data_IF_625210887643
#
_entry.id   IF_625210887643
#
_cell.length_a   1.000
_cell.length_b   1.000
_cell.length_c   1.000
_cell.angle_alpha   90.00
_cell.angle_beta   90.00
_cell.angle_gamma   90.00
#
_symmetry.space_group_name_H-M   'P 1'
#
loop_
_entity.id
_entity.type
_entity.pdbx_description
1 polymer ?
#
# COMPACT_ATOMS: atom_id res chain seq x y z
N UNK A 1 -10.49 -1.59 -13.59
CA UNK A 1 -10.69 -1.00 -14.60
C UNK A 1 -9.34 -1.68 -15.72
N UNK A 2 -9.89 -1.55 -16.60
CA UNK A 2 -8.50 -2.12 -17.76
C UNK A 2 -8.61 -1.16 -18.59
N UNK A 3 -6.99 -1.21 -19.57
CA UNK A 3 -6.18 -0.37 -20.60
C UNK A 3 -6.25 0.79 -20.10
N UNK A 4 -5.85 1.81 -20.96
CA UNK A 4 -5.42 3.01 -20.39
C UNK A 4 -6.36 3.64 -19.08
N UNK A 5 -7.01 3.49 -19.08
CA UNK A 5 -7.71 3.67 -17.82
C UNK A 5 -7.14 3.88 -16.36
N UNK A 6 -6.15 2.74 -16.45
CA UNK A 6 -5.82 1.99 -14.72
C UNK A 6 -4.72 3.63 -14.82
N UNK A 7 -3.92 4.25 -15.79
CA UNK A 7 -3.18 5.13 -15.49
C UNK A 7 -3.89 6.35 -15.06
N UNK A 8 -5.03 6.43 -14.71
CA UNK A 8 -5.87 8.22 -14.66
C UNK A 8 -6.08 7.97 -13.40
N UNK A 9 -5.68 8.75 -12.34
CA UNK A 9 -6.14 9.19 -11.21
C UNK A 9 -7.77 9.64 -10.92
N UNK A 10 -8.35 9.10 -11.21
CA UNK A 10 -9.63 9.59 -11.41
C UNK A 10 -10.59 10.01 -9.64
N UNK A 11 -10.02 9.28 -8.97
CA UNK A 11 -10.42 9.50 -7.53
C UNK A 11 -9.68 11.15 -7.40
N UNK A 12 -8.84 11.62 -8.02
CA UNK A 12 -8.41 12.96 -8.05
C UNK A 12 -9.11 13.76 -9.13
N UNK A 13 -10.29 13.42 -9.72
CA UNK A 13 -10.96 13.88 -10.79
C UNK A 13 -11.89 15.36 -9.98
N UNK A 14 -11.60 16.24 -10.50
CA UNK A 14 -11.92 17.20 -9.98
C UNK A 14 -11.64 18.86 -10.54
N UNK A 15 -12.73 20.20 -9.96
CA UNK A 15 -11.92 21.62 -10.42
C UNK A 15 -11.84 21.92 -8.91
N UNK A 16 -10.53 21.99 -8.74
CA UNK A 16 -9.96 22.23 -7.68
C UNK A 16 -9.66 23.95 -7.14
N UNK A 17 -10.44 24.65 -8.41
CA UNK A 17 -10.87 26.15 -7.53
C UNK A 17 -11.97 26.29 -7.13
N UNK A 18 -12.73 25.29 -7.05
CA UNK A 18 -14.49 25.35 -6.84
C UNK A 18 -14.91 24.63 -5.62
N UNK A 19 -15.84 25.15 -4.88
CA UNK A 19 -16.43 24.23 -3.43
C UNK A 19 -16.94 23.03 -4.58
N UNK A 20 -16.77 21.95 -3.42
CA UNK A 20 -18.13 21.16 -3.86
C UNK A 20 -17.94 20.36 -5.49
N UNK A 21 -16.47 20.44 -6.14
CA UNK A 21 -16.46 20.21 -7.44
C UNK A 21 -15.36 18.80 -7.70
N UNK A 22 -15.06 18.30 -6.69
CA UNK A 22 -13.94 16.93 -6.78
C UNK A 22 -14.95 16.10 -6.42
N UNK A 23 -14.57 14.69 -7.05
CA UNK A 23 -14.95 13.15 -6.85
C UNK A 23 -14.95 12.93 -5.37
N UNK A 24 -13.96 12.98 -4.99
CA UNK A 24 -13.41 13.19 -3.27
C UNK A 24 -14.57 14.02 -2.18
N UNK A 25 -15.39 14.79 -2.69
CA UNK A 25 -16.07 15.51 -2.14
C UNK A 25 -17.56 14.44 -1.99
N UNK A 26 -17.46 13.70 -2.68
CA UNK A 26 -18.69 12.39 -3.01
C UNK A 26 -18.69 11.34 -2.77
N UNK A 27 -17.35 11.11 -2.99
CA UNK A 27 -17.43 9.06 -2.75
C UNK A 27 -15.49 9.17 -2.25
N UNK A 28 -15.65 7.90 -1.66
CA UNK A 28 -14.48 7.13 -1.37
C UNK A 28 -14.29 6.66 -2.10
N UNK A 29 -12.67 6.14 -2.88
CA UNK A 29 -12.85 5.92 -4.16
C UNK A 29 -11.53 4.83 -4.28
N UNK A 30 -11.99 3.46 -4.61
CA UNK A 30 -11.08 2.22 -4.14
C UNK A 30 -11.58 1.60 -5.93
N UNK A 31 -9.94 1.07 -6.26
CA UNK A 31 -9.98 0.36 -7.43
C UNK A 31 -9.85 -1.18 -7.38
N UNK A 32 -10.31 -1.71 -8.76
CA UNK A 32 -9.67 -3.14 -8.56
C UNK A 32 -9.66 -3.74 -9.96
N UNK A 33 -8.88 -5.02 -10.23
CA UNK A 33 -8.50 -4.88 -11.10
C UNK A 33 -9.24 -5.96 -12.18
N UNK A 34 -9.75 -6.76 -11.22
CA UNK A 34 -10.74 -7.60 -12.09
C UNK A 34 -11.94 -7.49 -11.48
N UNK A 35 -13.57 -7.90 -11.71
CA UNK A 35 -14.63 -8.42 -11.09
C UNK A 35 -14.38 -9.94 -10.41
N UNK A 36 -13.58 -11.01 -10.81
CA UNK A 36 -13.29 -12.01 -9.97
C UNK A 36 -12.36 -11.52 -8.58
N UNK A 37 -11.42 -10.67 -8.35
CA UNK A 37 -10.47 -10.44 -7.31
C UNK A 37 -11.85 -10.05 -5.86
N UNK A 38 -13.10 -9.35 -6.84
CA UNK A 38 -13.95 -8.48 -6.27
C UNK A 38 -14.74 -9.44 -5.25
N UNK A 39 -15.46 -10.52 -6.25
CA UNK A 39 -16.02 -11.99 -5.76
C UNK A 39 -15.00 -12.70 -5.12
N UNK A 40 -14.22 -12.95 -4.60
CA UNK A 40 -13.29 -14.07 -4.23
C UNK A 40 -13.28 -13.41 -2.50
N UNK A 41 -13.03 -11.94 -3.05
CA UNK A 41 -12.89 -11.09 -1.25
C UNK A 41 -13.85 -11.05 -0.08
N UNK A 42 -15.02 -10.63 -1.08
CA UNK A 42 -16.71 -10.64 -0.50
C UNK A 42 -17.02 -12.53 0.55
N UNK A 43 -16.00 -12.89 0.35
CA UNK A 43 -16.26 -14.28 1.17
C UNK A 43 -15.17 -13.89 2.88
N UNK A 44 -14.84 -13.11 2.98
CA UNK A 44 -13.79 -12.86 4.20
C UNK A 44 -14.84 -12.67 5.51
N UNK A 45 -14.15 -13.17 6.75
CA UNK A 45 -15.48 -13.01 7.50
C UNK A 45 -14.36 -11.79 8.30
N UNK A 46 -15.15 -10.80 8.99
CA UNK A 46 -14.29 -9.44 9.52
C UNK A 46 -13.89 -9.73 11.10
N UNK A 47 -13.19 -10.88 11.05
CA UNK A 47 -13.91 -11.76 12.67
C UNK A 47 -12.70 -11.52 13.83
N UNK A 48 -11.48 -11.33 12.56
CA UNK A 48 -9.90 -11.75 13.02
C UNK A 48 -9.55 -10.36 13.65
N UNK A 49 -8.37 -10.33 14.98
CA UNK A 49 -7.80 -9.31 15.36
C UNK A 49 -6.86 -9.04 14.24
N UNK A 50 -6.30 -8.30 13.83
CA UNK A 50 -4.95 -7.50 13.41
C UNK A 50 -4.25 -8.46 13.83
N UNK A 51 -3.34 -8.44 12.83
CA UNK A 51 -1.71 -8.50 13.38
C UNK A 51 -0.85 -8.17 12.61
N UNK A 52 0.43 -7.10 12.52
CA UNK A 52 1.23 -6.05 11.87
C UNK A 52 2.39 -6.43 11.87
N UNK A 53 3.07 -6.83 10.71
CA UNK A 53 4.13 -6.91 9.96
C UNK A 53 4.84 -5.14 9.20
N UNK A 54 6.25 -4.77 9.94
CA UNK A 54 6.58 -3.30 9.50
C UNK A 54 7.70 -3.90 8.78
N UNK A 55 7.76 -3.53 7.42
CA UNK A 55 9.05 -3.66 7.36
C UNK A 55 9.67 -2.63 6.82
N UNK A 56 11.01 -1.72 7.65
CA UNK A 56 11.48 -1.05 6.96
C UNK A 56 13.18 -0.83 5.87
N UNK A 57 13.55 -0.51 5.71
CA UNK A 57 14.63 -0.45 4.69
C UNK A 57 14.91 1.26 4.38
N UNK A 58 15.92 1.49 5.29
CA UNK A 58 16.44 3.13 4.82
C UNK A 58 17.42 3.24 4.06
N UNK A 59 18.46 2.20 4.27
CA UNK A 59 19.75 2.39 3.72
C UNK A 59 19.69 0.49 2.60
N UNK A 60 19.22 1.05 1.76
CA UNK A 60 19.68 0.15 0.24
C UNK A 60 20.72 0.01 -0.14
N UNK A 61 21.87 -0.75 -0.42
CA UNK A 61 23.19 -0.38 -1.34
C UNK A 61 22.75 -0.04 -2.69
N UNK A 62 23.88 1.04 -2.98
CA UNK A 62 23.19 2.06 -4.68
C UNK A 62 22.18 2.85 -4.59
N UNK A 63 20.88 2.55 -3.72
CA UNK A 63 19.67 3.82 -3.92
C UNK A 63 19.79 4.54 -2.87
N UNK A 64 19.24 6.10 -3.10
CA UNK A 64 19.00 7.10 -2.05
C UNK A 64 18.64 6.50 -0.80
N UNK A 65 18.91 7.46 0.41
CA UNK A 65 18.33 7.24 2.03
C UNK A 65 16.97 7.51 2.08
N UNK A 66 16.25 6.56 2.59
CA UNK A 66 15.11 6.92 2.80
C UNK A 66 14.75 6.95 4.72
N UNK A 67 15.37 8.03 5.12
CA UNK A 67 15.28 8.44 6.43
C UNK A 67 13.69 8.16 7.39
N UNK A 68 12.68 8.57 6.81
CA UNK A 68 11.84 9.27 6.66
C UNK A 68 10.66 7.58 7.23
N UNK A 69 11.43 6.34 6.72
CA UNK A 69 11.03 5.17 6.72
C UNK A 69 10.98 4.80 8.70
N UNK A 70 11.90 5.50 9.05
CA UNK A 70 12.13 5.32 10.63
C UNK A 70 11.15 5.79 11.52
N UNK A 71 10.70 7.13 11.15
CA UNK A 71 9.48 8.31 11.38
C UNK A 71 8.25 7.37 11.20
N UNK A 72 8.14 6.90 9.96
CA UNK A 72 6.80 5.99 9.39
C UNK A 72 6.29 5.10 10.05
N UNK A 73 7.37 4.04 10.53
CA UNK A 73 7.60 2.83 11.06
C UNK A 73 7.11 3.20 13.05
N UNK A 74 7.27 4.37 13.35
CA UNK A 74 7.22 4.41 14.45
C UNK A 74 6.19 4.95 14.78
N UNK A 75 5.53 5.85 13.56
CA UNK A 75 3.66 6.76 14.18
C UNK A 75 2.96 4.98 13.80
N UNK A 76 3.08 4.05 13.19
CA UNK A 76 2.56 2.67 12.82
C UNK A 76 2.30 1.76 14.24
N UNK A 77 3.51 1.87 15.10
CA UNK A 77 3.83 1.24 16.05
C UNK A 77 3.45 1.95 17.81
N UNK A 78 2.87 3.17 17.19
CA UNK A 78 2.53 4.19 18.25
C UNK A 78 1.06 4.05 18.02
N UNK A 79 0.57 3.64 17.15
CA UNK A 79 -1.16 3.34 16.79
C UNK A 79 -1.38 2.16 17.06
N UNK A 80 -0.67 1.04 17.42
CA UNK A 80 -0.69 -0.55 17.62
C UNK A 80 -1.07 -0.79 18.78
N UNK A 81 -2.64 -0.85 19.44
CA UNK A 81 -2.67 -1.33 20.67
C UNK A 81 -2.05 -2.63 20.80
N UNK A 82 -1.25 -2.72 22.28
CA UNK A 82 -0.99 -3.60 23.11
C UNK A 82 -1.01 -5.43 22.75
N UNK A 83 -2.92 -5.17 22.85
CA UNK A 83 -3.09 -6.52 22.24
C UNK A 83 -3.05 -7.53 20.58
N UNK A 84 -2.92 -5.91 19.44
CA UNK A 84 -2.42 -6.90 18.42
C UNK A 84 -1.11 -6.76 18.49
N UNK A 85 -1.05 -8.22 18.00
CA UNK A 85 0.91 -8.62 17.45
C UNK A 85 1.69 -8.07 16.34
N UNK A 86 2.48 -7.00 16.77
CA UNK A 86 3.32 -6.37 15.98
C UNK A 86 4.69 -7.16 16.04
N UNK A 87 4.86 -7.01 14.60
CA UNK A 87 6.47 -7.38 14.40
C UNK A 87 7.41 -6.22 13.28
N UNK A 88 8.49 -6.01 13.91
CA UNK A 88 9.54 -4.78 12.85
C UNK A 88 10.53 -5.56 12.20
N UNK A 89 10.33 -5.52 10.99
CA UNK A 89 12.15 -5.97 10.38
C UNK A 89 12.26 -4.61 9.73
N UNK A 90 13.71 -4.43 10.15
CA UNK A 90 14.16 -3.10 9.77
C UNK A 90 15.83 -3.61 9.34
N UNK A 91 16.66 -2.59 8.58
CA UNK A 91 17.51 -2.84 8.29
C UNK A 91 18.38 -4.15 7.92
N UNK A 92 19.44 -4.37 9.05
CA UNK A 92 19.98 -6.01 8.61
C UNK A 92 18.81 -6.99 8.61
N UNK A 93 17.54 -7.12 9.62
CA UNK A 93 16.76 -8.02 9.81
C UNK A 93 15.52 -8.05 8.77
N UNK A 94 15.28 -6.96 8.09
CA UNK A 94 14.74 -7.17 6.74
C UNK A 94 15.45 -7.98 5.65
N UNK A 95 15.50 -9.42 6.12
CA UNK A 95 15.69 -10.04 4.71
C UNK A 95 14.59 -10.87 4.05
N UNK A 96 14.92 -11.24 2.82
CA UNK A 96 13.76 -11.61 1.97
C UNK A 96 12.92 -12.70 2.84
N UNK A 97 13.53 -13.80 3.55
CA UNK A 97 13.56 -15.07 3.93
C UNK A 97 12.90 -14.40 5.24
N UNK A 98 12.79 -13.76 6.51
CA UNK A 98 12.53 -13.09 7.00
C UNK A 98 11.33 -12.42 6.88
N UNK A 99 11.20 -11.54 6.10
CA UNK A 99 10.03 -10.99 5.62
C UNK A 99 8.45 -11.72 4.93
N UNK A 100 9.05 -12.76 4.17
CA UNK A 100 8.04 -13.94 3.71
C UNK A 100 7.59 -14.78 4.56
N UNK A 101 8.72 -14.99 5.64
CA UNK A 101 8.04 -16.18 6.92
C UNK A 101 7.04 -15.43 7.55
N UNK A 102 7.62 -13.98 7.90
CA UNK A 102 6.54 -12.97 8.77
C UNK A 102 5.49 -13.16 8.08
N UNK A 103 5.58 -12.21 6.85
CA UNK A 103 4.04 -12.33 5.88
C UNK A 103 2.99 -13.33 6.02
N UNK A 104 3.60 -14.65 6.42
CA UNK A 104 3.09 -15.96 6.74
C UNK A 104 2.06 -15.88 8.03
N UNK A 105 2.16 -15.32 9.01
CA UNK A 105 2.02 -15.06 10.40
C UNK A 105 1.26 -13.93 10.83
N UNK A 106 1.07 -13.27 9.54
CA UNK A 106 0.78 -11.65 10.38
C UNK A 106 -0.50 -11.39 9.20
N UNK A 107 -2.05 -10.82 9.61
CA UNK A 107 -2.71 -10.24 8.84
C UNK A 107 -1.93 -9.32 7.83
N UNK A 108 -1.42 -8.01 8.57
CA UNK A 108 -1.19 -6.83 7.91
C UNK A 108 0.33 -6.78 7.52
N UNK A 109 0.66 -6.53 6.52
CA UNK A 109 1.98 -5.71 5.70
C UNK A 109 2.38 -4.52 5.59
N UNK A 110 3.07 -3.73 5.87
CA UNK A 110 3.14 -2.60 5.63
C UNK A 110 5.27 -2.34 5.41
N UNK A 111 5.13 -2.27 4.22
CA UNK A 111 6.35 -2.14 3.49
C UNK A 111 7.23 -1.08 2.84
N UNK A 112 8.39 -0.49 3.67
CA UNK A 112 8.74 1.23 3.67
C UNK A 112 9.75 1.19 3.34
N UNK A 113 10.53 0.80 1.73
CA UNK A 113 11.61 0.38 1.38
C UNK A 113 11.21 1.08 -0.02
N UNK A 114 12.41 0.73 -0.91
CA UNK A 114 12.52 1.24 -2.44
C UNK A 114 11.65 0.12 -3.16
N UNK A 115 10.91 0.20 -4.19
CA UNK A 115 10.56 -0.94 -5.05
C UNK A 115 11.00 -0.52 -6.57
N UNK A 116 10.85 -1.38 -7.61
CA UNK A 116 11.35 -1.55 -8.64
C UNK A 116 10.28 -2.72 -9.39
N UNK A 117 9.93 -2.07 -10.55
CA UNK A 117 9.17 -2.24 -11.42
C UNK A 117 9.99 -3.17 -12.88
N UNK A 118 9.91 -4.50 -13.56
CA UNK A 118 10.47 -4.79 -14.55
C UNK A 118 9.31 -4.91 -15.66
N UNK A 119 9.33 -4.23 -16.63
CA UNK A 119 8.71 -3.73 -17.05
C UNK A 119 8.68 -5.48 -18.48
N UNK A 120 9.87 -5.89 -18.59
CA UNK A 120 10.04 -7.28 -19.42
C UNK A 120 10.35 -8.15 -19.18
N UNK A 121 9.93 -8.12 -17.39
CA UNK A 121 9.65 -9.49 -16.38
C UNK A 121 9.06 -8.81 -15.38
N UNK A 122 7.89 -8.43 -15.11
CA UNK A 122 6.75 -8.58 -14.44
C UNK A 122 6.94 -8.95 -12.99
N UNK A 123 7.06 -10.30 -13.37
CA UNK A 123 7.19 -11.04 -12.15
C UNK A 123 8.69 -11.19 -10.64
N UNK A 124 9.57 -10.68 -11.75
CA UNK A 124 10.54 -9.86 -10.89
C UNK A 124 11.28 -8.42 -10.31
N UNK A 125 9.84 -7.51 -10.60
CA UNK A 125 9.62 -6.71 -9.91
C UNK A 125 8.95 -7.08 -8.47
N UNK A 126 9.38 -6.22 -7.68
CA UNK A 126 9.64 -6.24 -6.41
C UNK A 126 10.12 -5.24 -5.24
N UNK A 127 10.29 -5.58 -4.19
CA UNK A 127 10.59 -4.73 -2.86
C UNK A 127 12.47 -4.77 -2.48
N UNK A 128 13.09 -3.87 -2.11
CA UNK A 128 14.34 -3.66 -1.86
C UNK A 128 14.58 -4.07 -0.46
N UNK A 129 15.05 -5.11 -0.48
CA UNK A 129 15.53 -5.25 0.92
C UNK A 129 16.55 -5.65 1.65
N UNK A 130 16.97 -6.38 2.46
CA UNK A 130 18.21 -5.93 3.28
C UNK A 130 19.73 -7.15 2.10
N UNK A 131 19.14 -8.26 1.53
CA UNK A 131 19.94 -9.07 0.99
C UNK A 131 19.84 -9.85 -0.28
N UNK A 132 18.44 -8.92 -0.39
CA UNK A 132 18.25 -8.76 -2.30
C UNK A 132 16.69 -8.25 -2.20
N UNK A 133 15.89 -8.58 -3.38
CA UNK A 133 14.45 -8.21 -3.71
C UNK A 133 13.73 -9.17 -3.34
N UNK A 134 12.46 -8.45 -2.26
CA UNK A 134 11.24 -9.56 -2.38
C UNK A 134 10.51 -9.19 -3.75
N UNK A 135 10.61 -10.49 -4.12
CA UNK A 135 10.05 -10.11 -6.29
C UNK A 135 8.34 -10.85 -5.81
N UNK A 136 7.50 -10.63 -6.83
CA UNK A 136 6.46 -10.95 -7.07
C UNK A 136 6.28 -12.29 -7.08
N UNK A 137 7.27 -12.83 -7.76
CA UNK A 137 7.71 -14.82 -7.90
C UNK A 137 7.54 -15.26 -6.23
N UNK A 138 8.37 -14.59 -5.72
CA UNK A 138 8.73 -15.06 -4.33
C UNK A 138 7.34 -14.76 -3.03
N UNK A 139 6.44 -13.49 -3.89
CA UNK A 139 5.12 -13.73 -2.80
C UNK A 139 4.04 -14.41 -3.08
N UNK A 140 4.21 -14.63 -4.74
CA UNK A 140 2.54 -15.44 -5.50
C UNK A 140 3.29 -16.79 -5.39
N UNK A 141 4.74 -17.57 -4.86
CA UNK A 141 4.31 -18.73 -4.63
C UNK A 141 3.64 -19.25 -3.53
N UNK A 142 3.77 -18.33 -1.95
CA UNK A 142 3.03 -18.24 -0.86
C UNK A 142 1.78 -18.55 -0.73
N UNK A 143 0.68 -18.09 -1.27
CA UNK A 143 -0.38 -18.56 -1.52
C UNK A 143 -0.73 -18.34 0.51
N UNK A 144 -0.86 -16.82 0.40
CA UNK A 144 -1.49 -16.58 1.78
C UNK A 144 -3.01 -16.54 1.98
N UNK A 145 -3.16 -16.83 3.32
CA UNK A 145 -4.18 -17.15 3.76
C UNK A 145 -4.70 -15.91 5.34
N UNK A 146 -5.80 -15.96 5.42
CA UNK A 146 -6.44 -14.88 6.52
C UNK A 146 -5.69 -13.69 6.82
N UNK A 147 -5.34 -12.48 5.33
CA UNK A 147 -4.41 -11.41 5.39
C UNK A 147 -5.78 -10.56 5.17
N UNK A 148 -5.23 -9.24 5.35
CA UNK A 148 -6.50 -7.95 5.93
C UNK A 148 -5.80 -6.70 5.10
N UNK A 149 -4.40 -6.40 4.98
CA UNK A 149 -4.24 -4.96 4.73
C UNK A 149 -2.72 -5.62 3.69
N UNK A 150 -2.42 -4.97 2.58
CA UNK A 150 -1.00 -4.37 2.58
C UNK A 150 -0.92 -3.41 1.97
N UNK A 151 0.64 -2.65 3.04
CA UNK A 151 0.48 -1.12 2.80
C UNK A 151 1.89 -1.01 1.85
N UNK A 152 1.83 -0.41 0.32
CA UNK A 152 3.01 -0.33 -0.07
C UNK A 152 3.49 0.82 -0.12
N UNK A 153 4.07 1.55 1.01
CA UNK A 153 4.66 2.73 1.28
C UNK A 153 6.01 2.78 0.68
N UNK A 154 5.77 2.44 -1.37
CA UNK A 154 7.25 2.86 -1.91
C UNK A 154 7.15 2.85 -3.22
N UNK A 155 7.80 3.70 -3.92
CA UNK A 155 7.58 4.40 -5.35
C UNK A 155 6.97 3.43 -6.02
N UNK A 156 5.95 3.91 -7.02
CA UNK A 156 5.06 3.24 -8.54
C UNK A 156 5.14 1.96 -8.02
N UNK A 157 4.40 1.45 -6.55
CA UNK A 157 3.56 0.21 -6.60
C UNK A 157 2.28 -0.34 -7.02
N UNK A 158 1.50 0.90 -7.93
CA UNK A 158 0.61 0.31 -8.79
C UNK A 158 0.50 1.24 -9.90
N UNK A 159 1.89 1.07 -10.40
CA UNK A 159 2.16 2.17 -11.60
C UNK A 159 2.03 0.30 -12.31
N UNK A 160 0.72 0.97 -13.60
CA UNK A 160 0.59 0.18 -14.71
C UNK A 160 1.93 -0.19 -15.89
N UNK A 161 1.57 -1.17 -16.95
CA UNK A 161 2.80 -1.18 -17.79
C UNK A 161 2.03 -0.49 -18.93
N UNK A 162 3.06 0.49 -19.45
CA UNK A 162 2.46 1.40 -20.54
C UNK A 162 2.19 0.74 -21.73
N UNK A 163 2.64 -0.28 -22.28
CA UNK A 163 2.81 -0.96 -23.17
C UNK A 163 2.10 -2.38 -23.43
N UNK A 164 1.65 -2.68 -21.69
CA UNK A 164 0.43 -3.59 -21.45
C UNK A 164 -0.43 -3.29 -20.26
N UNK A 165 -1.08 -2.07 -21.06
CA UNK A 165 -2.33 -1.44 -19.90
C UNK A 165 -3.42 -2.36 -19.54
N UNK A 166 -3.54 -3.45 -19.81
CA UNK A 166 -4.59 -4.72 -19.34
C UNK A 166 -3.98 -5.66 -18.56
N UNK A 167 -3.07 -5.66 -18.64
CA UNK A 167 -1.78 -6.77 -17.64
C UNK A 167 -1.43 -5.85 -16.85
N UNK A 168 -2.46 -5.88 -15.72
CA UNK A 168 -2.01 -4.75 -14.26
C UNK A 168 -1.39 -5.77 -13.58
N UNK A 169 -0.04 -5.79 -14.09
CA UNK A 169 1.02 -6.89 -13.34
C UNK A 169 2.03 -5.56 -12.50
N UNK A 170 1.16 -5.08 -11.62
CA UNK A 170 1.73 -4.12 -10.45
C UNK A 170 2.30 -4.91 -9.37
N UNK A 171 3.12 -4.19 -8.57
CA UNK A 171 3.02 -4.67 -7.14
C UNK A 171 1.76 -4.85 -6.31
N UNK A 172 0.78 -3.92 -6.24
CA UNK A 172 -0.57 -4.20 -5.61
C UNK A 172 -1.47 -5.38 -5.97
N UNK A 173 -1.50 -5.29 -7.71
CA UNK A 173 -2.19 -6.68 -8.57
C UNK A 173 -1.36 -8.23 -7.42
N UNK A 174 -0.29 -8.18 -7.78
CA UNK A 174 0.44 -9.57 -7.48
C UNK A 174 0.05 -9.28 -5.61
N UNK A 175 0.21 -8.66 -4.95
CA UNK A 175 -0.43 -8.59 -3.30
C UNK A 175 -1.73 -9.35 -3.52
N UNK A 176 -2.50 -8.74 -4.04
CA UNK A 176 -4.22 -9.27 -4.40
C UNK A 176 -4.53 -10.94 -4.85
N UNK A 177 -3.94 -10.93 -5.64
CA UNK A 177 -3.37 -12.31 -6.36
C UNK A 177 -3.04 -13.28 -4.65
N UNK A 178 -2.13 -13.20 -4.11
CA UNK A 178 -1.39 -13.34 -3.36
C UNK A 178 -2.05 -13.79 -1.67
N UNK A 179 -3.52 -13.25 -1.85
CA UNK A 179 -4.48 -13.42 -0.96
C UNK A 179 -4.50 -12.17 -0.02
N UNK A 180 -3.97 -10.85 -0.28
CA UNK A 180 -4.48 -9.63 0.53
C UNK A 180 -5.53 -9.19 -0.15
N UNK A 181 -6.56 -8.71 0.79
CA UNK A 181 -8.01 -8.35 0.13
C UNK A 181 -8.12 -6.89 0.11
N UNK A 182 -7.30 -6.18 0.21
CA UNK A 182 -6.92 -4.48 0.68
C UNK A 182 -5.53 -4.74 0.25
N UNK A 183 -5.17 -3.47 -0.37
CA UNK A 183 -3.73 -2.67 -0.59
C UNK A 183 -4.13 -1.26 -1.42
N UNK A 184 -3.33 -0.71 -0.04
CA UNK A 184 -2.61 0.48 0.22
C UNK A 184 -1.70 0.65 -1.40
N UNK A 185 -1.39 1.33 -2.01
CA UNK A 185 -0.16 1.71 -3.02
C UNK A 185 -0.20 2.73 -3.78
N UNK A 186 1.24 3.10 -4.85
CA UNK A 186 1.33 4.26 -5.31
C UNK A 186 1.33 4.28 -6.67
N UNK A 187 0.73 4.99 -7.42
CA UNK A 187 1.09 5.07 -8.58
C UNK A 187 2.26 5.73 -9.35
N UNK A 188 2.77 6.85 -8.78
CA UNK A 188 4.39 7.01 -9.21
C UNK A 188 5.15 7.15 -8.02
N UNK A 189 6.23 7.82 -8.00
CA UNK A 189 7.01 8.18 -6.98
C UNK A 189 6.58 9.27 -6.11
N UNK A 190 6.27 8.69 -4.69
CA UNK A 190 6.15 9.61 -3.56
C UNK A 190 7.30 10.07 -3.13
N UNK A 191 6.87 11.24 -2.54
CA UNK A 191 8.11 12.09 -1.43
C UNK A 191 8.19 11.24 -0.09
N UNK A 192 9.20 10.78 0.21
CA UNK A 192 10.00 10.15 1.49
C UNK A 192 9.14 11.19 2.46
N UNK A 193 9.25 12.61 2.61
CA UNK A 193 8.59 13.34 3.40
C UNK A 193 6.89 13.27 3.71
N UNK A 194 6.47 12.78 2.62
CA UNK A 194 5.18 12.59 3.15
C UNK A 194 4.48 11.01 3.24
N UNK A 195 5.02 10.22 3.30
CA UNK A 195 4.79 8.88 3.79
C UNK A 195 4.40 8.76 5.07
N UNK A 196 5.18 9.36 5.70
CA UNK A 196 5.15 9.41 7.51
C UNK A 196 3.51 9.99 7.25
N UNK A 197 3.11 11.36 7.30
CA UNK A 197 1.61 11.27 7.41
C UNK A 197 0.58 10.35 7.25
N UNK A 198 0.53 10.06 5.83
CA UNK A 198 0.20 9.31 5.21
C UNK A 198 -0.23 7.86 5.87
N UNK A 199 1.14 7.37 6.44
CA UNK A 199 0.88 6.11 7.40
C UNK A 199 0.41 6.41 8.71
N UNK A 200 0.65 7.43 9.15
CA UNK A 200 0.18 8.04 10.58
C UNK A 200 -1.04 8.01 10.89
N UNK A 201 -1.87 8.71 9.51
CA UNK A 201 -3.58 8.82 9.83
C UNK A 201 -3.84 7.38 9.37
N UNK A 202 -3.38 6.80 8.21
CA UNK A 202 -3.99 5.71 7.87
C UNK A 202 -4.40 4.30 9.41
N UNK A 203 -3.30 4.47 10.21
CA UNK A 203 -2.86 3.28 11.44
C UNK A 203 -4.05 4.20 12.22
N UNK A 204 -3.78 5.28 12.64
CA UNK A 204 -4.76 6.08 13.74
C UNK A 204 -6.02 6.18 13.28
N UNK A 205 -6.11 5.74 12.28
CA UNK A 205 -8.00 5.28 12.01
C UNK A 205 -8.17 3.74 11.69
N UNK A 206 -7.13 2.61 11.32
CA UNK A 206 -7.31 1.30 11.12
C UNK A 206 -7.25 0.48 12.64
N UNK A 207 -6.51 1.21 13.64
CA UNK A 207 -6.14 0.10 14.86
C UNK A 207 -6.82 1.21 15.97
N UNK A 208 -8.12 2.42 15.89
CA UNK A 208 -8.64 2.80 16.96
C UNK A 208 -9.66 1.34 17.67
N UNK A 209 -9.79 0.10 16.94
CA UNK A 209 -10.90 -0.87 17.51
C UNK A 209 -10.28 -2.12 17.38
N UNK A 210 -8.83 -2.06 17.02
CA UNK A 210 -7.79 -3.49 16.47
C UNK A 210 -8.48 -3.87 15.47
N UNK A 211 -9.51 -3.81 14.97
CA UNK A 211 -9.88 -4.72 13.35
C UNK A 211 -9.72 -3.92 12.77
N UNK A 212 -9.74 -4.47 11.38
CA UNK A 212 -10.12 -3.48 9.72
C UNK A 212 -10.88 -4.59 9.41
N UNK A 213 -12.39 -4.15 8.69
CA UNK A 213 -13.27 -4.35 8.57
C UNK A 213 -13.55 -3.97 6.99
N UNK A 214 -14.35 -4.17 6.24
CA UNK A 214 -14.78 -3.84 4.54
C UNK A 214 -14.48 -2.51 4.70
N UNK A 215 -13.95 -1.72 3.58
CA UNK A 215 -13.74 -0.43 3.23
C UNK A 215 -13.09 0.43 3.75
N UNK A 216 -12.66 -0.41 5.35
CA UNK A 216 -12.29 0.79 6.48
C UNK A 216 -10.72 1.41 5.67
N UNK A 217 -10.00 0.31 5.03
CA UNK A 217 -8.84 0.74 4.49
C UNK A 217 -8.89 1.66 2.96
N UNK A 218 -10.06 1.76 2.41
CA UNK A 218 -10.34 2.95 1.21
C UNK A 218 -10.55 4.36 2.22
N UNK A 219 -11.47 3.96 3.19
CA UNK A 219 -12.03 5.09 4.27
C UNK A 219 -10.68 5.76 4.82
N UNK A 220 -9.83 4.90 5.28
CA UNK A 220 -8.66 5.70 5.83
C UNK A 220 -8.01 6.20 5.32
N UNK A 221 -7.23 5.61 3.93
CA UNK A 221 -6.64 6.29 3.30
C UNK A 221 -7.21 7.82 2.29
N UNK A 222 -8.57 7.75 2.38
CA UNK A 222 -9.51 8.62 2.32
C UNK A 222 -8.50 9.69 2.82
N UNK A 223 -9.15 9.87 4.03
CA UNK A 223 -9.19 10.58 4.94
C UNK A 223 -7.71 11.07 5.02
N UNK A 224 -6.86 9.95 5.29
CA UNK A 224 -5.72 10.56 5.38
C UNK A 224 -4.69 11.62 3.75
N UNK A 225 -5.40 11.33 2.55
CA UNK A 225 -5.16 12.02 1.90
C UNK A 225 -5.71 13.37 1.60
N UNK A 226 -6.72 13.31 2.42
CA UNK A 226 -7.09 14.78 2.63
C UNK A 226 -6.32 15.82 3.41
N UNK A 227 -6.16 14.95 4.64
CA UNK A 227 -5.00 15.47 4.93
C UNK A 227 -4.01 16.28 4.84
N UNK A 228 -3.25 15.14 4.47
CA UNK A 228 -1.67 15.17 3.14
C UNK A 228 -1.95 16.89 2.38
N UNK A 229 -3.14 16.18 1.73
CA UNK A 229 -3.60 17.39 0.65
C UNK A 229 -3.90 19.15 1.39
N UNK A 230 -4.41 18.83 2.78
CA UNK A 230 -4.47 20.13 3.42
C UNK A 230 -3.39 21.25 3.67
N UNK A 231 -1.99 20.09 4.07
CA UNK A 231 -0.66 20.24 4.50
C UNK A 231 -0.01 20.50 3.55
N UNK A 232 0.17 20.33 2.66
CA UNK A 232 1.21 20.46 1.22
C UNK A 232 0.00 21.20 0.40
N UNK A 233 -1.12 21.45 0.43
CA UNK A 233 -1.79 22.24 -0.93
C UNK A 233 -2.35 21.73 -2.11
N UNK A 234 -3.81 21.95 -2.61
CA UNK A 234 -4.38 21.49 -3.90
C UNK A 234 -3.32 20.86 -4.96
N UNK A 235 -2.87 22.30 -5.04
CA UNK A 235 -2.27 22.21 -6.30
C UNK A 235 -0.94 20.81 -6.62
N UNK A 236 -0.35 20.83 -5.18
CA UNK A 236 0.50 19.93 -4.74
C UNK A 236 0.38 18.24 -5.41
N UNK A 237 -0.17 18.28 -6.17
CA UNK A 237 -0.88 16.92 -7.33
C UNK A 237 0.51 15.88 -6.74
N UNK A 238 1.75 15.80 -7.29
CA UNK A 238 2.48 14.77 -7.02
C UNK A 238 2.55 14.26 -6.10
N UNK A 239 2.31 14.77 -4.31
CA UNK A 239 2.84 14.61 -3.30
C UNK A 239 1.48 13.74 -2.94
N UNK A 240 0.04 14.05 -3.15
CA UNK A 240 -1.05 13.21 -2.62
C UNK A 240 -2.04 12.24 -3.49
N UNK A 241 -1.96 12.98 -5.06
CA UNK A 241 -2.96 12.00 -5.67
C UNK A 241 -2.46 10.81 -6.30
N UNK A 242 -0.42 9.98 -5.97
CA UNK A 242 -0.13 9.13 -5.83
C UNK A 242 -1.12 7.83 -5.26
N UNK A 243 -1.22 8.18 -3.85
CA UNK A 243 -2.04 7.38 -3.29
C UNK A 243 -3.31 6.70 -3.47
N UNK A 244 -3.14 5.76 -3.78
CA UNK A 244 -4.54 4.72 -4.14
C UNK A 244 -4.70 3.75 -3.30
N UNK A 245 -5.89 3.19 -3.34
CA UNK A 245 -6.28 1.92 -2.90
C UNK A 245 -7.01 0.61 -3.45
N UNK A 246 -6.22 -0.51 -3.22
CA UNK A 246 -6.84 -1.31 -4.56
C UNK A 246 -7.63 -2.62 -3.37
N UNK A 247 -8.73 -2.72 -3.65
CA UNK A 247 -9.08 -4.17 -3.09
C UNK A 247 -10.98 -3.77 -2.27
N UNK A 248 -11.48 -4.70 -1.34
CA UNK A 248 -12.37 -4.44 -0.73
C UNK A 248 -12.08 -3.55 0.47
#
# INVERSE_FOLDING_TARGET
MTGPLNFLPIHAAGYYDRPMEKLSDYAISSYIPTLTALLSNTRMNPTSSASILTVGQEATPNMSQLPETVTELAHIKAHTPSEVRYMQLDGKRATVSNVLNAMDTHSCVHLACHAHQKLDSPTESGFCLHDGTLTLRDIMQRSFKDKQLAFLSACQTAKGDDLLPDEAVNLASGMLISGFPSVIATMWSISDRCAPLVADEVYARLMQDGRIGPGDTAKALHYAVEKLRKEVGDNSFVNWVPYVHIGI
#
